data_IF_448676825444
#
_entry.id   IF_448676825444
#
_cell.length_a   1.000
_cell.length_b   1.000
_cell.length_c   1.000
_cell.angle_alpha   90.00
_cell.angle_beta   90.00
_cell.angle_gamma   90.00
#
_symmetry.space_group_name_H-M   'P 1'
#
loop_
_entity.id
_entity.type
_entity.pdbx_description
1 polymer ?
#
# COMPACT_ATOMS: atom_id res chain seq x y z
N UNK A 1 0.20 13.19 4.41
CA UNK A 1 0.85 12.66 5.23
C UNK A 1 1.56 11.13 5.22
N UNK A 2 2.76 11.29 5.75
CA UNK A 2 3.47 9.40 5.58
C UNK A 2 2.82 9.01 7.31
N UNK A 3 3.11 7.69 7.21
CA UNK A 3 2.56 6.93 8.43
C UNK A 3 3.37 5.36 8.21
N UNK A 4 4.57 5.40 8.88
CA UNK A 4 5.47 4.26 9.68
C UNK A 4 4.93 3.84 10.58
N UNK A 5 4.57 2.26 10.12
CA UNK A 5 4.04 1.24 11.14
C UNK A 5 4.67 0.27 11.19
N UNK A 6 5.65 -0.25 12.54
CA UNK A 6 6.08 -1.18 12.78
C UNK A 6 5.35 -1.80 13.93
N UNK A 7 5.72 -3.05 13.91
CA UNK A 7 4.69 -3.80 15.32
C UNK A 7 5.89 -4.01 16.76
N UNK A 8 6.98 -3.95 16.43
CA UNK A 8 7.72 -3.88 17.94
C UNK A 8 8.77 -2.47 17.78
N UNK A 9 8.64 -2.38 19.12
CA UNK A 9 9.67 -1.44 19.40
C UNK A 9 11.73 -1.73 19.05
N UNK A 10 12.14 -2.45 18.63
CA UNK A 10 13.36 -2.45 17.89
C UNK A 10 13.05 -2.28 16.08
N UNK A 11 12.22 -2.80 15.72
CA UNK A 11 11.90 -2.31 14.52
C UNK A 11 11.86 -0.88 14.31
N UNK A 12 11.17 0.20 15.22
CA UNK A 12 11.35 1.36 15.55
C UNK A 12 12.28 2.00 15.60
N UNK A 13 13.08 1.19 16.50
CA UNK A 13 14.64 1.90 16.78
C UNK A 13 15.34 1.49 15.35
N UNK A 14 15.48 0.60 14.59
CA UNK A 14 16.04 0.63 13.31
C UNK A 14 16.02 1.66 12.41
N UNK A 15 14.99 1.74 11.92
CA UNK A 15 14.46 3.19 11.19
C UNK A 15 13.83 4.66 11.88
N UNK A 16 14.87 4.48 13.08
CA UNK A 16 14.41 6.05 14.04
C UNK A 16 15.03 6.95 12.88
N UNK A 17 14.48 8.65 12.73
CA UNK A 17 15.00 9.39 12.48
C UNK A 17 14.51 9.68 10.69
N UNK A 18 14.16 8.33 10.37
CA UNK A 18 13.62 8.58 8.81
C UNK A 18 12.64 9.30 8.86
N UNK A 19 11.99 10.01 7.73
CA UNK A 19 11.04 10.94 7.62
C UNK A 19 9.90 9.70 7.49
N UNK A 20 8.36 10.65 8.51
CA UNK A 20 7.15 10.47 8.56
C UNK A 20 7.02 9.92 9.50
N UNK A 21 5.45 9.56 9.93
CA UNK A 21 5.20 9.65 11.27
C UNK A 21 5.35 8.29 12.04
N UNK A 22 6.09 7.85 12.76
CA UNK A 22 6.43 6.32 13.84
C UNK A 22 5.43 6.32 14.17
N UNK A 23 4.68 4.95 14.15
CA UNK A 23 3.77 4.12 15.16
C UNK A 23 4.18 3.11 15.30
N UNK A 24 4.43 2.74 16.71
CA UNK A 24 4.50 0.72 17.03
C UNK A 24 2.80 0.75 17.53
N UNK A 25 2.85 -0.41 16.50
CA UNK A 25 1.26 -1.08 16.84
C UNK A 25 1.25 -2.43 17.25
N UNK A 26 2.12 -2.88 17.57
CA UNK A 26 2.37 -4.30 18.45
C UNK A 26 2.07 -5.60 17.23
N UNK A 27 1.92 -6.58 18.33
CA UNK A 27 1.55 -8.02 17.36
C UNK A 27 0.98 -8.29 17.42
N UNK A 28 0.53 -8.69 15.93
CA UNK A 28 -1.18 -9.22 15.97
C UNK A 28 -1.77 -8.67 16.21
N UNK A 29 -2.98 -9.03 16.84
CA UNK A 29 -4.49 -8.26 17.13
C UNK A 29 -4.21 -6.69 17.60
N UNK A 30 -3.42 -6.54 18.51
CA UNK A 30 -2.78 -5.36 19.36
C UNK A 30 -2.73 -4.24 18.11
N UNK A 31 -2.45 -4.50 17.20
CA UNK A 31 -2.54 -3.46 15.72
C UNK A 31 -3.75 -2.88 15.82
N UNK A 32 -4.98 -3.33 16.03
CA UNK A 32 -6.00 -3.35 15.79
C UNK A 32 -5.95 -2.03 16.87
N UNK A 33 -5.66 -2.00 17.77
CA UNK A 33 -5.91 -1.42 19.26
C UNK A 33 -5.10 0.23 18.43
N UNK A 34 -3.78 0.42 18.17
CA UNK A 34 -3.44 1.23 17.61
C UNK A 34 -3.74 1.92 16.37
N UNK A 35 -4.31 1.13 15.50
CA UNK A 35 -4.70 1.91 14.41
C UNK A 35 -5.76 2.51 14.55
N UNK A 36 -6.65 2.06 15.54
CA UNK A 36 -8.02 2.96 15.79
C UNK A 36 -8.03 4.64 16.30
N UNK A 37 -6.80 4.66 16.31
CA UNK A 37 -6.40 6.44 17.12
C UNK A 37 -5.82 7.15 15.51
N UNK A 38 -5.37 6.38 14.25
CA UNK A 38 -5.15 6.78 13.36
C UNK A 38 -6.23 7.66 12.60
N UNK A 39 -6.49 8.86 12.56
CA UNK A 39 -6.88 9.22 11.24
C UNK A 39 -6.42 9.15 9.81
N UNK A 40 -6.51 8.12 9.01
CA UNK A 40 -5.99 8.68 8.20
C UNK A 40 -7.03 9.16 6.97
N UNK A 41 -6.21 10.02 5.70
CA UNK A 41 -7.54 10.83 4.60
C UNK A 41 -6.49 9.88 3.61
N UNK A 42 -7.75 10.11 2.26
CA UNK A 42 -7.03 9.83 0.60
C UNK A 42 -5.72 10.01 0.63
N UNK A 43 -5.38 10.96 0.93
CA UNK A 43 -4.28 12.04 0.88
C UNK A 43 -3.37 11.31 1.29
N UNK A 44 -2.87 10.66 2.55
CA UNK A 44 -2.28 9.60 3.19
C UNK A 44 -1.61 8.76 2.80
N UNK A 45 -0.09 8.59 3.08
CA UNK A 45 0.37 7.35 2.86
C UNK A 45 0.62 6.26 4.12
N UNK A 46 0.90 5.06 4.04
CA UNK A 46 0.51 4.18 5.07
C UNK A 46 2.10 3.21 4.64
N UNK A 47 2.84 2.99 5.42
CA UNK A 47 3.95 1.98 5.16
C UNK A 47 3.86 1.04 6.20
N UNK A 48 4.48 -0.34 6.41
CA UNK A 48 4.69 -1.21 6.90
C UNK A 48 5.82 -1.76 7.16
N UNK A 49 6.68 -1.42 7.71
CA UNK A 49 7.79 -2.02 8.01
C UNK A 49 7.94 -3.33 9.24
N UNK A 50 8.51 -4.07 9.16
CA UNK A 50 9.17 -4.81 9.91
C UNK A 50 9.37 -6.20 9.81
N UNK A 51 9.65 -7.60 10.25
CA UNK A 51 10.44 -8.39 10.19
C UNK A 51 9.16 -9.51 9.99
N UNK A 52 9.47 -10.91 9.16
CA UNK A 52 8.85 -11.66 8.66
C UNK A 52 9.94 -13.14 8.87
N UNK A 53 8.84 -14.35 8.88
CA UNK A 53 9.68 -15.53 8.74
C UNK A 53 9.78 -15.41 7.36
N UNK A 54 10.56 -16.67 6.46
CA UNK A 54 11.04 -17.04 5.26
C UNK A 54 12.07 -17.85 5.36
N UNK A 55 12.22 -18.54 4.23
CA UNK A 55 13.25 -19.74 3.73
C UNK A 55 14.69 -19.16 3.18
N UNK A 56 14.13 -17.87 2.56
CA UNK A 56 14.77 -17.26 1.86
C UNK A 56 15.13 -16.00 2.47
N UNK A 57 16.43 -15.74 2.96
CA UNK A 57 17.02 -14.43 3.70
C UNK A 57 17.18 -13.29 2.26
N UNK A 58 16.91 -12.07 3.17
CA UNK A 58 16.91 -10.18 2.37
C UNK A 58 15.44 -9.58 2.99
N UNK A 59 15.51 -8.17 2.08
CA UNK A 59 14.50 -7.91 2.57
C UNK A 59 13.76 -7.28 1.07
N UNK A 60 12.13 -6.91 1.40
CA UNK A 60 11.25 -7.60 0.19
C UNK A 60 10.24 -6.36 0.02
N UNK A 61 10.06 -5.94 -0.86
CA UNK A 61 8.34 -5.35 -0.95
C UNK A 61 7.52 -5.99 -1.74
N UNK A 62 6.75 -5.73 -0.66
CA UNK A 62 5.62 -7.02 -0.14
C UNK A 62 4.26 -6.70 -1.61
N UNK A 63 3.99 -7.62 -2.64
CA UNK A 63 3.36 -7.39 -3.63
C UNK A 63 2.34 -8.39 -3.58
N UNK A 64 2.19 -8.96 -2.20
CA UNK A 64 0.87 -9.15 -1.85
C UNK A 64 0.49 -9.74 -0.59
N UNK A 65 -0.71 -9.28 -0.24
CA UNK A 65 -0.61 -9.73 1.53
C UNK A 65 -1.97 -10.96 1.63
N UNK A 66 -1.67 -11.52 1.86
CA UNK A 66 -2.87 -13.15 2.40
C UNK A 66 -3.53 -12.73 3.93
N UNK A 67 -4.50 -12.72 4.44
CA UNK A 67 -5.08 -13.10 5.72
C UNK A 67 -5.34 -14.68 5.42
N UNK A 68 -4.08 -15.48 6.27
CA UNK A 68 -4.60 -16.38 6.82
C UNK A 68 -6.20 -16.97 7.19
N UNK A 69 -6.65 -16.57 8.27
CA UNK A 69 -7.45 -16.44 8.78
C UNK A 69 -9.14 -16.35 7.95
N UNK A 70 -8.67 -15.37 7.23
CA UNK A 70 -10.23 -15.08 6.37
C UNK A 70 -10.07 -14.96 4.89
N UNK A 71 -8.83 -15.49 4.49
CA UNK A 71 -8.25 -15.84 3.01
C UNK A 71 -8.72 -14.93 2.07
N UNK A 72 -8.79 -13.57 2.67
CA UNK A 72 -8.82 -12.09 2.32
C UNK A 72 -7.20 -11.68 1.78
N UNK A 73 -7.31 -11.41 0.29
CA UNK A 73 -5.74 -10.76 -0.31
C UNK A 73 -5.80 -9.27 -0.65
N UNK A 74 -4.67 -8.33 -0.14
CA UNK A 74 -4.42 -7.23 -0.38
C UNK A 74 -3.40 -7.33 -1.70
N UNK A 75 -3.44 -6.16 -2.45
CA UNK A 75 -2.83 -5.90 -3.15
C UNK A 75 -1.55 -4.75 -3.16
N UNK A 76 -0.82 -4.24 -2.66
CA UNK A 76 -0.06 -2.83 -2.26
C UNK A 76 0.51 -2.48 -3.57
N UNK A 77 0.17 -1.73 -4.33
CA UNK A 77 0.69 -1.32 -5.78
C UNK A 77 1.57 -0.34 -5.53
N UNK A 78 2.78 -0.49 -5.93
CA UNK A 78 3.76 0.77 -5.91
C UNK A 78 4.38 0.19 -7.26
N UNK A 79 3.81 1.47 -8.26
CA UNK A 79 4.89 1.94 -9.04
C UNK A 79 5.87 2.36 -9.46
N UNK A 80 6.51 2.35 -7.96
CA UNK A 80 8.20 2.96 -8.34
C UNK A 80 8.82 1.71 -8.93
N UNK A 81 9.87 1.88 -9.03
CA UNK A 81 11.01 0.91 -9.60
C UNK A 81 12.07 0.96 -8.73
N UNK A 82 12.14 -0.45 -7.41
CA UNK A 82 12.74 -0.12 -6.20
C UNK A 82 13.57 -1.23 -6.55
N UNK A 83 14.84 -1.10 -5.44
CA UNK A 83 16.11 -1.89 -5.60
C UNK A 83 15.51 -3.39 -4.81
N UNK A 84 14.16 -3.73 -3.93
CA UNK A 84 13.95 -4.44 -3.05
C UNK A 84 13.28 -5.84 -4.21
N UNK A 85 13.84 -6.87 -4.10
CA UNK A 85 13.02 -8.28 -4.81
C UNK A 85 11.37 -8.21 -4.10
N UNK A 86 10.36 -8.59 -5.01
CA UNK A 86 9.05 -8.76 -4.31
C UNK A 86 9.00 -10.11 -4.14
N UNK A 87 8.09 -9.84 -2.96
CA UNK A 87 7.58 -11.62 -2.49
C UNK A 87 6.01 -11.38 -1.48
N UNK A 88 5.47 -12.43 -2.31
CA UNK A 88 4.32 -12.45 -1.34
C UNK A 88 3.80 -13.05 0.33
N UNK A 89 2.92 -12.04 0.60
CA UNK A 89 3.32 -12.37 2.45
C UNK A 89 1.94 -13.04 2.97
N UNK A 90 1.92 -14.01 3.74
CA UNK A 90 0.98 -14.14 4.74
C UNK A 90 1.16 -13.78 5.92
N UNK A 91 -0.43 -13.36 5.90
CA UNK A 91 -0.26 -13.20 7.82
C UNK A 91 -1.05 -13.91 8.48
N UNK A 92 -0.39 -14.78 9.08
CA UNK A 92 -0.44 -15.85 9.95
C UNK A 92 -1.40 -15.71 11.25
N UNK A 93 -2.16 -16.02 12.06
CA UNK A 93 -2.52 -16.47 13.24
C UNK A 93 -2.26 -16.05 14.52
N UNK A 94 -0.52 -17.41 14.29
CA UNK A 94 0.45 -17.55 15.32
C UNK A 94 2.09 -17.51 14.78
N UNK A 95 2.81 -17.69 15.44
CA UNK A 95 4.33 -17.74 14.95
C UNK A 95 4.35 -19.20 14.23
N UNK A 96 4.67 -18.84 12.51
CA UNK A 96 5.01 -20.17 12.16
C UNK A 96 6.38 -20.47 12.19
N UNK A 97 6.77 -22.13 12.73
CA UNK A 97 7.95 -22.57 12.40
C UNK A 97 8.35 -23.23 11.16
N UNK A 98 7.43 -22.93 10.38
CA UNK A 98 7.99 -23.95 9.03
C UNK A 98 7.29 -22.73 7.78
N UNK A 99 7.90 -22.03 7.48
CA UNK A 99 7.49 -21.59 6.48
C UNK A 99 7.51 -21.88 5.06
N UNK A 100 6.66 -22.09 4.11
CA UNK A 100 6.56 -22.30 2.79
C UNK A 100 7.65 -21.57 2.01
N UNK A 101 8.59 -22.33 1.44
CA UNK A 101 9.23 -21.13 0.40
C UNK A 101 8.95 -20.43 -0.86
N UNK A 102 9.03 -19.34 -0.98
CA UNK A 102 8.33 -18.32 -1.92
C UNK A 102 7.29 -17.78 -0.86
N UNK A 103 6.95 -17.55 -0.50
CA UNK A 103 6.33 -16.98 0.82
C UNK A 103 6.96 -16.50 1.98
N UNK A 104 6.91 -15.26 2.87
CA UNK A 104 7.10 -14.57 3.77
C UNK A 104 5.68 -14.72 4.84
N UNK A 105 6.44 -14.89 5.92
CA UNK A 105 4.98 -14.94 7.15
C UNK A 105 4.98 -14.08 8.05
N UNK A 106 4.30 -13.04 8.62
CA UNK A 106 3.99 -12.07 9.38
C UNK A 106 3.01 -11.89 10.49
N UNK A 107 2.42 -11.19 11.19
CA UNK A 107 1.22 -11.28 12.28
C UNK A 107 0.44 -10.00 12.12
N UNK A 108 0.82 -8.99 11.60
CA UNK A 108 0.32 -7.60 11.21
C UNK A 108 -0.25 -7.14 10.32
N UNK A 109 0.34 -7.44 8.55
CA UNK A 109 0.44 -6.65 7.99
C UNK A 109 -0.54 -6.82 7.21
N UNK A 110 -1.53 -7.94 6.97
CA UNK A 110 -3.30 -8.02 6.53
C UNK A 110 -4.25 -7.00 7.23
N UNK A 111 -4.20 -6.78 8.63
CA UNK A 111 -4.39 -6.32 9.70
C UNK A 111 -4.45 -4.57 8.82
N UNK A 112 -3.24 -4.12 8.88
CA UNK A 112 -2.43 -2.66 8.68
C UNK A 112 -3.36 -2.48 7.19
N UNK A 113 -3.24 -3.09 5.90
CA UNK A 113 -3.95 -3.76 4.91
C UNK A 113 -5.46 -3.26 4.60
N UNK A 114 -5.96 -3.64 5.80
CA UNK A 114 -7.40 -3.77 5.93
C UNK A 114 -7.89 -2.32 6.46
N UNK A 115 -6.91 -2.02 7.00
CA UNK A 115 -7.01 -0.52 7.66
C UNK A 115 -7.44 0.69 6.28
N UNK A 116 -5.82 0.68 5.90
CA UNK A 116 -5.34 1.19 5.39
C UNK A 116 -6.76 1.59 4.10
N UNK A 117 -6.80 0.69 3.15
CA UNK A 117 -7.63 0.11 2.11
C UNK A 117 -8.82 0.88 2.28
N UNK A 118 -9.34 1.25 3.63
CA UNK A 118 -10.50 1.83 3.60
C UNK A 118 -10.58 3.47 3.58
N UNK A 119 -9.76 3.60 3.53
CA UNK A 119 -9.23 5.41 3.52
C UNK A 119 -8.44 5.75 2.34
N UNK A 120 -7.10 5.39 1.90
CA UNK A 120 -6.27 5.50 0.86
C UNK A 120 -6.43 4.18 0.19
N UNK A 121 -5.55 4.84 -1.08
CA UNK A 121 -5.67 4.18 -2.68
C UNK A 121 -4.29 2.96 -2.16
N UNK A 122 -4.71 2.10 -2.94
CA UNK A 122 -3.49 1.00 -2.78
C UNK A 122 -1.87 1.60 -3.51
N UNK A 123 -2.14 2.48 -4.45
CA UNK A 123 -0.38 3.06 -4.33
C UNK A 123 0.25 3.90 -3.31
N UNK A 124 -0.45 4.29 -2.06
CA UNK A 124 -0.55 4.65 -0.88
C UNK A 124 0.08 3.80 -0.13
N UNK A 125 -0.23 2.27 -0.05
CA UNK A 125 0.38 1.42 1.03
C UNK A 125 1.42 0.40 0.17
N UNK A 126 2.11 0.71 1.08
CA UNK A 126 3.85 -0.14 0.92
C UNK A 126 4.00 -0.88 2.22
N UNK A 127 4.01 -2.38 1.66
CA UNK A 127 4.58 -3.33 3.03
C UNK A 127 6.17 -4.05 2.76
N UNK A 128 7.16 -3.32 3.66
CA UNK A 128 8.80 -4.31 3.03
C UNK A 128 9.06 -5.30 4.28
N UNK A 129 9.18 -6.24 4.42
CA UNK A 129 9.95 -6.93 5.31
C UNK A 129 11.20 -7.25 5.00
N UNK A 130 11.57 -7.48 6.14
CA UNK A 130 13.25 -8.28 6.48
C UNK A 130 13.31 -9.79 7.34
N UNK A 131 13.91 -10.80 6.06
CA UNK A 131 13.49 -12.00 6.81
C UNK A 131 14.22 -12.24 8.18
N UNK A 132 14.07 -12.41 9.23
CA UNK A 132 14.65 -12.66 10.70
C UNK A 132 14.93 -13.51 11.09
N UNK A 133 14.18 -14.56 10.55
CA UNK A 133 14.62 -16.14 10.90
C UNK A 133 13.64 -17.43 9.51
N UNK A 134 13.79 -18.65 9.85
CA UNK A 134 13.36 -19.65 9.11
C UNK A 134 12.34 -20.05 9.99
N UNK A 135 11.48 -20.01 10.93
CA UNK A 135 11.06 -20.52 12.18
C UNK A 135 11.46 -21.34 12.79
N UNK A 136 13.00 -21.80 12.64
CA UNK A 136 13.75 -22.68 13.77
C UNK A 136 14.03 -21.88 15.29
N UNK A 137 13.78 -20.84 15.29
CA UNK A 137 14.02 -19.87 16.12
C UNK A 137 13.62 -18.42 16.32
N UNK A 138 13.67 -17.82 17.55
CA UNK A 138 12.92 -16.86 17.63
C UNK A 138 14.14 -15.30 17.90
N UNK A 139 14.55 -14.53 16.89
CA UNK A 139 15.51 -13.93 16.74
C UNK A 139 15.28 -12.74 18.07
N UNK A 140 16.38 -12.48 18.56
CA UNK A 140 16.42 -10.69 19.29
C UNK A 140 16.15 -9.70 19.04
N UNK A 141 15.71 -8.94 20.25
CA UNK A 141 15.69 -7.48 19.24
C UNK A 141 16.86 -6.95 18.65
N UNK A 142 18.11 -7.30 19.26
CA UNK A 142 19.12 -6.95 18.90
C UNK A 142 19.57 -7.21 17.40
N UNK A 143 18.89 -8.34 16.81
CA UNK A 143 19.45 -8.88 15.98
C UNK A 143 18.59 -8.27 14.43
N UNK A 144 17.28 -8.28 15.30
CA UNK A 144 15.93 -7.59 14.50
C UNK A 144 16.39 -6.01 13.99
N UNK A 145 17.15 -5.45 15.07
CA UNK A 145 17.40 -3.87 14.96
C UNK A 145 18.81 -4.01 13.89
N UNK A 146 19.45 -4.92 13.96
CA UNK A 146 20.73 -4.83 13.29
C UNK A 146 20.31 -5.18 12.07
N UNK A 147 19.70 -6.30 11.52
CA UNK A 147 19.03 -6.49 10.18
C UNK A 147 18.58 -5.42 9.67
N UNK A 148 17.07 -5.01 10.26
CA UNK A 148 16.29 -3.85 9.61
C UNK A 148 17.80 -2.42 9.63
N UNK A 149 18.50 -2.07 10.60
CA UNK A 149 19.44 -1.24 9.92
C UNK A 149 20.26 -1.52 8.77
N UNK A 150 20.48 -2.69 8.15
CA UNK A 150 21.20 -2.81 7.27
C UNK A 150 20.62 -2.84 5.34
N UNK A 151 19.06 -2.27 5.98
CA UNK A 151 18.41 -2.38 4.66
C UNK A 151 18.18 -0.89 4.91
N UNK A 152 18.27 0.10 5.62
CA UNK A 152 18.18 1.02 5.99
C UNK A 152 17.49 2.06 4.69
N UNK A 153 18.93 1.99 3.70
CA UNK A 153 18.53 3.04 2.33
C UNK A 153 17.69 2.28 1.26
N UNK A 154 17.13 1.20 1.75
CA UNK A 154 16.34 0.68 0.56
C UNK A 154 15.00 1.03 1.16
N UNK A 155 14.63 0.83 2.47
CA UNK A 155 13.68 1.20 3.14
C UNK A 155 13.49 3.12 2.70
N UNK A 156 14.59 3.53 3.02
CA UNK A 156 14.16 5.34 2.86
C UNK A 156 13.55 5.53 1.08
N UNK A 157 14.18 4.84 0.54
CA UNK A 157 13.68 4.84 -0.75
C UNK A 157 12.18 4.84 -1.02
N UNK A 158 11.79 3.63 -0.57
CA UNK A 158 10.61 3.51 -0.30
C UNK A 158 9.62 4.67 0.61
N UNK A 159 10.26 5.07 1.65
CA UNK A 159 9.68 6.21 2.40
C UNK A 159 9.60 7.57 1.80
N UNK A 160 10.73 8.09 1.17
CA UNK A 160 10.57 9.20 0.15
C UNK A 160 9.65 8.86 -1.41
N UNK A 161 9.67 7.51 -1.80
CA UNK A 161 8.37 7.63 -2.72
C UNK A 161 6.90 7.68 -2.20
N UNK A 162 6.64 7.48 -1.30
CA UNK A 162 5.32 7.76 -0.31
C UNK A 162 5.36 9.10 0.43
N UNK A 163 6.27 10.17 0.29
CA UNK A 163 6.50 10.94 0.70
C UNK A 163 5.39 11.57 -0.11
N UNK A 164 5.06 12.81 0.33
CA UNK A 164 3.86 13.59 -0.57
C UNK A 164 5.46 14.41 -1.37
N UNK A 165 5.86 14.49 -2.45
CA UNK A 165 6.82 15.42 -3.59
C UNK A 165 6.65 16.16 -3.49
N UNK A 166 7.21 17.69 -3.87
CA UNK A 166 6.92 19.03 -4.69
C UNK A 166 6.54 18.72 -5.84
N UNK A 167 6.88 17.67 -6.43
CA UNK A 167 6.91 17.19 -7.97
C UNK A 167 5.58 15.84 -7.80
N UNK A 168 4.51 15.51 -7.22
CA UNK A 168 3.91 15.73 -7.16
C UNK A 168 2.41 16.23 -7.57
N UNK A 169 3.09 17.56 -7.78
CA UNK A 169 2.06 18.49 -8.62
C UNK A 169 1.73 18.12 -9.51
N UNK A 170 2.15 17.29 -10.53
CA UNK A 170 1.98 16.87 -12.08
C UNK A 170 0.83 15.97 -11.65
N UNK A 171 0.13 15.41 -10.29
CA UNK A 171 -0.91 14.96 -9.80
C UNK A 171 -2.14 15.92 -10.31
N UNK A 172 -2.58 15.88 -11.62
CA UNK A 172 -3.76 16.82 -11.91
C UNK A 172 -4.61 16.45 -11.41
N UNK A 173 -5.23 17.06 -10.33
CA UNK A 173 -5.96 17.27 -9.33
C UNK A 173 -7.51 16.68 -10.24
N UNK A 174 -7.98 15.30 -10.14
CA UNK A 174 -9.10 15.06 -10.90
C UNK A 174 -10.29 16.88 -10.84
N UNK A 175 -10.38 17.56 -11.39
CA UNK A 175 -11.99 18.23 -11.75
C UNK A 175 -12.88 17.83 -10.05
N UNK A 176 -13.03 17.99 -9.16
CA UNK A 176 -13.94 17.60 -8.32
C UNK A 176 -15.28 17.30 -8.89
N UNK A 177 -15.82 17.96 -10.33
CA UNK A 177 -16.52 17.69 -11.27
C UNK A 177 -16.29 16.41 -12.00
N UNK A 178 -15.60 15.78 -12.26
CA UNK A 178 -15.47 14.77 -13.05
C UNK A 178 -16.09 13.83 -12.17
N UNK A 179 -15.21 13.49 -10.68
CA UNK A 179 -16.38 12.28 -9.59
C UNK A 179 -17.66 12.76 -9.43
N UNK A 180 -18.24 13.50 -9.80
CA UNK A 180 -19.34 13.93 -9.67
C UNK A 180 -20.29 13.98 -10.74
N UNK A 181 -20.12 14.00 -12.04
CA UNK A 181 -19.96 14.24 -13.49
C UNK A 181 -20.61 12.37 -12.99
N UNK A 182 -19.62 11.49 -12.67
CA UNK A 182 -19.52 9.85 -12.70
C UNK A 182 -20.40 9.85 -11.58
N UNK A 183 -21.20 10.12 -10.51
CA UNK A 183 -21.47 9.92 -8.94
C UNK A 183 -20.76 8.89 -8.76
N UNK A 184 -19.51 8.71 -8.92
CA UNK A 184 -18.48 7.67 -7.90
C UNK A 184 -18.34 8.03 -6.22
N UNK A 185 -18.78 6.63 -6.17
CA UNK A 185 -18.70 6.70 -4.44
C UNK A 185 -17.13 6.95 -3.72
N UNK A 186 -17.35 6.66 -2.69
CA UNK A 186 -16.10 7.09 -2.31
C UNK A 186 -15.33 5.72 -3.11
N UNK A 187 -15.40 4.68 -2.23
CA UNK A 187 -14.27 3.10 -2.71
C UNK A 187 -14.41 3.81 -4.49
N UNK A 188 -15.19 4.06 -5.35
CA UNK A 188 -14.71 4.50 -6.49
C UNK A 188 -13.95 5.70 -7.29
N UNK A 189 -14.36 6.60 -6.49
CA UNK A 189 -12.72 7.64 -6.21
C UNK A 189 -11.31 7.33 -6.18
N UNK A 190 -11.22 6.22 -5.13
CA UNK A 190 -10.11 5.78 -5.13
C UNK A 190 -9.17 5.21 -6.05
N UNK A 191 -10.17 4.24 -6.48
CA UNK A 191 -9.93 3.36 -7.89
C UNK A 191 -9.74 4.42 -9.02
N UNK A 192 -10.50 5.94 -8.97
CA UNK A 192 -10.06 6.77 -10.60
C UNK A 192 -8.91 7.54 -10.05
N UNK A 193 -8.45 7.91 -8.63
CA UNK A 193 -7.20 8.43 -8.24
C UNK A 193 -5.85 7.55 -8.80
N UNK A 194 -5.95 6.59 -8.42
CA UNK A 194 -5.36 5.30 -9.01
C UNK A 194 -4.81 5.20 -10.30
N UNK A 195 -6.34 5.04 -11.24
CA UNK A 195 -6.03 5.48 -12.50
C UNK A 195 -5.11 6.15 -13.23
N UNK A 196 -5.70 7.56 -12.03
CA UNK A 196 -5.24 9.27 -13.01
C UNK A 196 -3.83 9.11 -12.69
N UNK A 197 -3.06 8.30 -11.63
CA UNK A 197 -1.97 8.35 -11.31
C UNK A 197 -1.10 7.47 -12.39
N UNK A 198 -1.60 6.13 -12.36
CA UNK A 198 -1.51 5.54 -13.58
C UNK A 198 -0.98 6.27 -14.92
N UNK A 199 -1.98 6.57 -15.44
CA UNK A 199 -1.95 7.76 -16.40
C UNK A 199 -1.01 8.71 -16.56
N UNK A 200 -0.54 8.92 -15.25
CA UNK A 200 0.27 10.48 -15.26
C UNK A 200 1.91 9.69 -15.77
N UNK A 201 1.93 8.61 -14.83
CA UNK A 201 3.33 8.21 -14.46
C UNK A 201 3.58 6.93 -15.83
N UNK A 202 2.57 6.64 -16.37
CA UNK A 202 3.08 6.28 -17.78
C UNK A 202 2.48 7.05 -19.23
N UNK A 203 2.76 8.20 -18.73
CA UNK A 203 2.50 9.22 -19.87
C UNK A 203 1.24 9.25 -20.60
N UNK A 204 -0.04 8.57 -20.15
CA UNK A 204 -1.39 8.23 -20.66
C UNK A 204 -2.37 9.39 -20.65
N UNK A 205 -1.74 10.50 -19.36
CA UNK A 205 -2.64 11.51 -19.01
C UNK A 205 -3.40 12.15 -20.42
N UNK A 206 -3.13 12.37 -21.04
CA UNK A 206 -3.35 13.16 -22.24
C UNK A 206 -4.93 12.32 -23.01
N UNK A 207 -4.68 10.78 -23.00
CA UNK A 207 -5.32 9.84 -23.63
C UNK A 207 -6.54 9.59 -22.37
N UNK A 208 -6.52 9.85 -21.49
CA UNK A 208 -7.64 10.14 -20.08
C UNK A 208 -7.96 11.10 -20.63
N UNK A 209 -7.80 12.52 -20.77
CA UNK A 209 -7.90 13.76 -20.74
C UNK A 209 -9.21 13.49 -22.31
N UNK A 210 -8.70 12.80 -22.84
CA UNK A 210 -9.96 12.76 -24.26
C UNK A 210 -10.73 11.33 -23.97
N UNK A 211 -10.42 10.89 -23.49
CA UNK A 211 -11.66 9.70 -23.33
C UNK A 211 -12.75 10.31 -22.12
N UNK A 212 -11.94 11.31 -21.49
CA UNK A 212 -13.69 11.92 -21.00
C UNK A 212 -13.98 12.59 -21.43
N UNK A 213 -13.29 13.43 -22.71
CA UNK A 213 -14.09 14.54 -23.52
C UNK A 213 -14.88 13.76 -24.52
N UNK A 214 -14.62 12.90 -24.59
CA UNK A 214 -15.24 11.92 -25.82
C UNK A 214 -16.56 11.82 -25.26
N UNK A 215 -16.74 10.93 -23.94
CA UNK A 215 -17.81 10.08 -22.98
C UNK A 215 -18.78 11.17 -22.54
N UNK A 216 -18.13 12.64 -22.23
CA UNK A 216 -18.85 13.94 -22.79
C UNK A 216 -19.79 14.38 -23.66
N UNK A 217 -19.21 14.44 -24.89
CA UNK A 217 -19.62 14.55 -26.40
C UNK A 217 -20.53 13.62 -26.49
N UNK A 218 -19.84 12.54 -26.00
CA UNK A 218 -21.47 11.18 -26.41
C UNK A 218 -22.83 11.52 -25.49
N UNK A 219 -22.61 12.46 -24.89
CA UNK A 219 -23.59 12.29 -23.44
C UNK A 219 -23.87 11.55 -22.92
N UNK A 220 -22.57 10.15 -22.64
CA UNK A 220 -22.84 9.31 -21.76
C UNK A 220 -22.27 9.98 -20.02
N UNK A 221 -21.38 10.64 -20.07
CA UNK A 221 -21.17 11.63 -19.16
C UNK A 221 -21.96 13.07 -19.01
N UNK A 222 -22.79 13.50 -17.88
CA UNK A 222 -23.14 12.91 -16.79
C UNK A 222 -23.60 11.44 -16.64
N UNK A 223 -23.44 10.99 -15.64
CA UNK A 223 -24.22 9.60 -15.55
C UNK A 223 -25.52 9.89 -14.90
N UNK A 224 -26.54 9.32 -14.93
CA UNK A 224 -27.28 9.19 -13.79
C UNK A 224 -27.70 8.25 -12.51
N UNK A 225 -26.97 7.29 -12.80
CA UNK A 225 -26.74 6.87 -11.30
C UNK A 225 -25.19 6.40 -11.01
N UNK A 226 -25.07 5.63 -9.79
CA UNK A 226 -23.92 4.81 -9.47
C UNK A 226 -23.57 3.67 -9.82
N UNK A 227 -24.68 2.89 -10.66
CA UNK A 227 -24.23 1.99 -11.18
C UNK A 227 -23.92 2.23 -12.86
N UNK A 228 -24.30 3.14 -13.50
CA UNK A 228 -24.20 3.62 -14.79
C UNK A 228 -22.45 4.51 -14.63
N UNK A 229 -22.66 5.17 -13.43
CA UNK A 229 -20.66 5.15 -13.09
C UNK A 229 -19.74 4.45 -13.10
N UNK A 230 -19.85 3.12 -12.25
CA UNK A 230 -19.52 2.03 -12.34
C UNK A 230 -18.87 1.57 -13.47
N UNK A 231 -19.68 1.48 -14.35
CA UNK A 231 -19.92 0.95 -15.94
C UNK A 231 -19.08 1.72 -16.84
N UNK A 232 -18.86 3.20 -16.38
CA UNK A 232 -18.23 4.06 -17.39
C UNK A 232 -16.72 4.09 -16.77
N UNK A 233 -16.73 3.91 -15.42
CA UNK A 233 -15.46 3.92 -14.99
C UNK A 233 -14.64 2.55 -15.23
N UNK A 234 -15.67 1.32 -14.87
CA UNK A 234 -15.08 0.40 -15.98
C UNK A 234 -14.41 0.02 -17.27
N UNK A 235 -15.01 0.64 -18.30
CA UNK A 235 -14.88 1.05 -19.54
C UNK A 235 -13.80 1.89 -19.86
N UNK A 236 -13.99 3.01 -19.19
CA UNK A 236 -12.60 3.98 -18.64
C UNK A 236 -11.09 2.97 -18.49
N UNK A 237 -11.55 2.13 -17.80
CA UNK A 237 -10.50 1.29 -17.40
C UNK A 237 -9.81 0.14 -18.12
N UNK A 238 -10.68 -0.18 -19.09
CA UNK A 238 -10.25 -1.11 -20.00
C UNK A 238 -9.65 -0.53 -21.27
N UNK A 239 -10.24 0.41 -21.27
CA UNK A 239 -9.35 1.86 -22.75
C UNK A 239 -7.96 2.09 -22.47
N UNK A 240 -7.84 2.56 -20.73
CA UNK A 240 -6.25 2.70 -21.01
C UNK A 240 -5.16 1.66 -20.08
N UNK A 241 -5.62 0.17 -19.26
CA UNK A 241 -5.42 -0.60 -19.00
C UNK A 241 -4.38 -1.31 -20.43
#
# INVERSE_FOLDING_TARGET
>A
MLYVLTALKCEAAAIEGLPGKHIVTGVGSFAHKALENIELTSSDSVLNVGCAAGKTGGCYLINSVTDEKSSRRFYPDMPGKFILPEMPLITASGIVTEPEPGFLYDMEASIICSFAKKKTAPSRIAVVKAVSDDGSRRPSAGEVTSLLRGFRDEISRVIEYLLPGEDQTDYMPLPLSVADELKLTQYMRLEFEDLVHYCVVSGKAEKLLAELDMLRKEGTVPVKDKRQGRRVLDEIFARLR
#
